data_IF_141317266349
#
_entry.id   IF_141317266349
#
_cell.length_a   1.000
_cell.length_b   1.000
_cell.length_c   1.000
_cell.angle_alpha   90.00
_cell.angle_beta   90.00
_cell.angle_gamma   90.00
#
_symmetry.space_group_name_H-M   'P 1'
#
loop_
_entity.id
_entity.type
_entity.pdbx_description
1 polymer ?
#
# COMPACT_ATOMS: atom_id res chain seq x y z
N UNK A 1 11.23 -17.15 -29.25
CA UNK A 1 10.91 -16.60 -30.23
C UNK A 1 11.22 -14.70 -30.09
N UNK A 2 11.81 -13.89 -31.10
CA UNK A 2 12.72 -12.45 -30.68
C UNK A 2 11.41 -11.87 -31.21
N UNK A 3 11.12 -10.38 -31.63
CA UNK A 3 10.32 -9.61 -32.15
C UNK A 3 11.05 -8.64 -32.49
N UNK A 4 11.11 -7.94 -33.61
CA UNK A 4 11.91 -6.66 -34.00
C UNK A 4 10.90 -5.78 -34.14
N UNK A 5 10.51 -4.64 -33.22
CA UNK A 5 9.56 -3.25 -33.29
C UNK A 5 10.92 -2.06 -33.69
N UNK A 6 9.83 -1.72 -34.92
CA UNK A 6 10.71 -0.44 -35.13
C UNK A 6 10.15 0.78 -34.78
N UNK A 7 10.05 1.80 -34.08
CA UNK A 7 9.46 3.05 -33.65
C UNK A 7 9.77 3.80 -33.71
N UNK A 8 8.92 4.76 -34.78
CA UNK A 8 9.05 5.98 -35.44
C UNK A 8 8.77 7.24 -34.32
N UNK A 9 9.50 8.44 -34.36
CA UNK A 9 8.99 9.36 -33.57
C UNK A 9 9.53 11.08 -34.33
N UNK A 10 8.60 11.65 -34.05
CA UNK A 10 9.03 13.25 -35.34
C UNK A 10 9.30 14.07 -34.15
N UNK A 11 10.57 14.58 -34.16
CA UNK A 11 11.62 15.41 -34.04
C UNK A 11 11.80 16.95 -34.40
N UNK A 12 10.47 17.65 -34.85
CA UNK A 12 10.64 19.00 -35.27
C UNK A 12 11.45 19.60 -34.44
N UNK A 13 11.39 19.52 -33.49
CA UNK A 13 12.69 20.44 -32.80
C UNK A 13 14.08 20.16 -31.90
N UNK A 14 13.98 18.88 -33.02
CA UNK A 14 15.47 18.76 -32.91
C UNK A 14 15.94 18.34 -31.18
N UNK A 15 15.05 18.02 -30.77
CA UNK A 15 15.37 17.34 -28.87
C UNK A 15 15.96 16.11 -29.06
N UNK A 16 15.25 15.23 -29.32
CA UNK A 16 16.02 14.22 -29.76
C UNK A 16 17.43 13.80 -30.49
N UNK A 17 18.54 13.29 -29.91
CA UNK A 17 20.11 13.18 -30.17
C UNK A 17 20.06 11.66 -30.35
N UNK A 18 20.85 11.77 -31.24
CA UNK A 18 21.50 10.14 -31.38
C UNK A 18 22.09 9.83 -30.10
N UNK A 19 22.08 8.74 -29.88
CA UNK A 19 22.73 8.08 -28.82
C UNK A 19 21.53 8.22 -27.46
N UNK A 20 20.71 8.72 -27.50
CA UNK A 20 19.95 9.06 -26.23
C UNK A 20 19.36 7.87 -26.11
N UNK A 21 19.19 7.13 -24.47
CA UNK A 21 18.36 6.19 -24.21
C UNK A 21 16.89 6.85 -24.09
N UNK A 22 16.16 5.86 -24.55
CA UNK A 22 14.61 5.83 -24.30
C UNK A 22 14.09 5.16 -23.95
N UNK A 23 13.14 5.22 -22.62
CA UNK A 23 12.27 4.43 -21.95
C UNK A 23 10.63 4.05 -22.89
N UNK A 24 10.50 3.15 -23.33
CA UNK A 24 9.48 2.92 -24.28
C UNK A 24 8.34 1.86 -23.68
N UNK A 25 7.10 2.20 -23.16
CA UNK A 25 6.14 1.26 -22.83
C UNK A 25 5.22 0.93 -23.98
N UNK A 26 5.25 -0.35 -24.00
CA UNK A 26 4.25 -0.98 -25.36
C UNK A 26 3.05 -1.51 -24.42
N UNK A 27 1.73 -0.77 -24.97
CA UNK A 27 0.54 -1.45 -24.69
C UNK A 27 -0.12 -2.13 -25.26
N UNK A 28 -0.37 -3.86 -25.07
CA UNK A 28 -0.54 -5.44 -25.93
C UNK A 28 -1.75 -4.91 -25.88
N UNK A 29 -2.70 -4.24 -24.82
CA UNK A 29 -3.91 -4.40 -24.72
C UNK A 29 -4.39 -3.01 -24.31
N UNK A 30 -4.93 -2.60 -24.86
CA UNK A 30 -6.47 -1.34 -24.31
C UNK A 30 -7.99 -1.62 -24.28
N UNK A 31 -8.38 -1.96 -23.29
CA UNK A 31 -10.22 -2.38 -23.43
C UNK A 31 -10.57 -0.98 -22.72
N UNK A 32 -11.47 -0.17 -23.13
CA UNK A 32 -11.83 1.04 -23.04
C UNK A 32 -13.37 1.03 -21.42
N UNK A 33 -14.13 1.51 -21.33
CA UNK A 33 -15.01 1.17 -20.24
C UNK A 33 -14.85 0.19 -19.57
N UNK A 34 -13.83 -0.12 -18.83
CA UNK A 34 -13.54 -1.51 -17.93
C UNK A 34 -13.55 -1.10 -16.40
N UNK A 35 -14.31 -1.64 -15.84
CA UNK A 35 -13.91 -1.30 -14.27
C UNK A 35 -12.56 -2.26 -13.55
N UNK A 36 -12.13 -1.10 -13.18
CA UNK A 36 -10.69 -1.86 -12.74
C UNK A 36 -10.49 -1.50 -11.11
N UNK A 37 -10.17 -2.61 -10.41
CA UNK A 37 -9.03 -2.11 -8.83
C UNK A 37 -7.72 -2.49 -8.61
N UNK A 38 -7.29 -1.66 -7.85
CA UNK A 38 -6.11 -2.25 -7.26
C UNK A 38 -5.63 -3.70 -6.64
N UNK A 39 -4.98 -4.79 -7.12
CA UNK A 39 -4.52 -5.96 -6.60
C UNK A 39 -4.44 -5.67 -5.13
N UNK A 40 -3.82 -4.66 -4.60
CA UNK A 40 -4.07 -4.31 -3.03
C UNK A 40 -5.44 -4.49 -2.32
N UNK A 41 -6.70 -4.53 -2.96
CA UNK A 41 -7.54 -4.63 -2.60
C UNK A 41 -8.16 -6.29 -2.39
N UNK A 42 -7.67 -7.03 -3.67
CA UNK A 42 -8.33 -8.53 -3.54
C UNK A 42 -7.19 -9.03 -2.27
N UNK A 43 -6.25 -8.67 -1.98
CA UNK A 43 -5.34 -9.17 -0.62
C UNK A 43 -5.82 -8.69 0.53
N UNK A 44 -6.85 -7.15 0.66
CA UNK A 44 -6.37 -6.49 2.25
C UNK A 44 -7.39 -7.44 2.65
N UNK A 45 -7.16 -7.80 4.19
CA UNK A 45 -7.69 -8.37 4.81
C UNK A 45 -8.35 -7.37 6.02
N UNK A 46 -9.37 -6.73 6.66
CA UNK A 46 -9.12 -6.12 7.73
C UNK A 46 -8.86 -7.12 8.86
N UNK A 47 -8.23 -6.49 9.95
CA UNK A 47 -7.77 -7.47 11.05
C UNK A 47 -9.27 -6.07 12.49
N UNK A 48 -10.33 -7.41 12.42
CA UNK A 48 -11.05 -7.02 13.62
C UNK A 48 -10.64 -6.13 14.86
N UNK A 49 -9.39 -6.71 15.58
CA UNK A 49 -9.12 -5.79 16.33
C UNK A 49 -8.68 -4.41 16.22
N UNK A 50 -8.20 -3.92 15.41
CA UNK A 50 -7.07 -2.71 14.76
C UNK A 50 -8.59 -2.01 13.55
N UNK A 51 -9.59 -2.78 13.83
CA UNK A 51 -10.82 -2.14 13.29
C UNK A 51 -11.77 -1.35 14.12
N UNK A 52 -11.51 -2.03 15.43
CA UNK A 52 -13.16 -1.98 16.72
C UNK A 52 -12.03 -0.58 16.99
N UNK A 53 -10.67 -0.56 17.15
CA UNK A 53 -9.85 0.34 17.64
C UNK A 53 -10.12 1.94 17.03
N UNK A 54 -10.11 2.23 15.76
CA UNK A 54 -10.85 3.14 14.72
C UNK A 54 -12.07 3.10 14.86
N UNK A 55 -13.03 2.74 15.59
CA UNK A 55 -14.26 2.42 15.02
C UNK A 55 -15.01 2.14 13.60
N UNK A 56 -14.14 1.55 13.09
CA UNK A 56 -15.07 0.84 11.89
C UNK A 56 -15.67 -0.65 12.39
N UNK A 57 -16.85 -0.92 12.09
CA UNK A 57 -17.30 -1.94 12.08
C UNK A 57 -17.15 -2.82 10.89
N UNK A 58 -16.82 -4.17 11.16
CA UNK A 58 -16.82 -5.18 10.01
C UNK A 58 -18.36 -6.02 10.00
N UNK A 59 -18.90 -6.05 8.79
CA UNK A 59 -19.94 -7.08 8.84
C UNK A 59 -19.34 -8.06 8.54
N UNK A 60 -19.37 -9.50 9.27
CA UNK A 60 -19.28 -11.10 8.75
C UNK A 60 -20.41 -11.32 8.08
N UNK A 61 -20.22 -11.13 6.91
CA UNK A 61 -21.42 -11.77 5.98
C UNK A 61 -21.00 -13.23 5.29
N UNK A 62 -20.63 -14.19 6.08
CA UNK A 62 -20.71 -15.86 5.67
C UNK A 62 -19.12 -15.76 4.43
N UNK A 63 -18.38 -15.70 4.46
CA UNK A 63 -17.19 -15.80 3.75
C UNK A 63 -16.81 -16.87 2.64
N UNK A 64 -17.87 -17.72 2.08
CA UNK A 64 -17.34 -19.07 1.45
C UNK A 64 -17.20 -17.97 0.04
N UNK A 65 -16.01 -17.74 -0.28
CA UNK A 65 -15.30 -17.50 -1.84
C UNK A 65 -15.40 -19.18 -2.81
N UNK A 66 -16.89 -18.59 -3.54
CA UNK A 66 -16.97 -20.13 -4.39
C UNK A 66 -16.74 -19.62 -5.61
N UNK A 67 -16.11 -20.80 -6.08
CA UNK A 67 -14.54 -20.96 -7.36
C UNK A 67 -14.58 -20.30 -8.36
N UNK A 68 -13.68 -19.21 -8.68
CA UNK A 68 -13.74 -18.39 -9.49
C UNK A 68 -13.83 -16.82 -8.95
N UNK A 69 -14.39 -16.36 -7.77
CA UNK A 69 -14.66 -15.93 -7.05
C UNK A 69 -13.67 -14.74 -6.68
N UNK A 70 -13.53 -13.59 -6.19
CA UNK A 70 -12.67 -13.04 -5.72
C UNK A 70 -13.07 -12.09 -4.60
N UNK A 71 -12.85 -11.68 -3.17
CA UNK A 71 -13.74 -11.07 -2.48
C UNK A 71 -12.79 -9.65 -2.04
N UNK A 72 -13.33 -8.72 -2.34
CA UNK A 72 -13.41 -7.13 -1.31
C UNK A 72 -13.79 -6.44 -0.12
N UNK A 73 -13.97 -6.07 0.03
CA UNK A 73 -14.03 -4.94 0.99
C UNK A 73 -14.58 -3.67 1.27
N UNK A 74 -15.90 -3.62 0.49
CA UNK A 74 -16.67 -1.98 0.11
C UNK A 74 -16.57 -1.28 1.64
N UNK A 75 -16.30 0.24 1.47
CA UNK A 75 -16.37 0.68 2.66
C UNK A 75 -17.66 1.36 2.52
N UNK A 76 -18.53 1.33 3.94
CA UNK A 76 -19.63 2.44 3.37
C UNK A 76 -19.75 3.23 4.93
N UNK A 77 -18.82 4.54 5.34
CA UNK A 77 -18.74 5.03 6.13
C UNK A 77 -18.08 4.45 6.71
N UNK A 78 -18.39 4.44 8.30
CA UNK A 78 -17.63 3.59 8.80
C UNK A 78 -17.86 1.59 9.52
N UNK A 79 -18.35 1.07 8.38
CA UNK A 79 -18.82 -0.24 8.28
C UNK A 79 -18.00 -0.83 6.86
N UNK A 80 -17.21 -1.98 6.81
CA UNK A 80 -16.46 -2.66 6.27
C UNK A 80 -17.42 -4.10 5.63
N UNK A 81 -18.07 -3.74 4.59
CA UNK A 81 -19.17 -5.28 3.88
C UNK A 81 -18.33 -5.95 2.97
N UNK A 82 -18.76 -6.91 3.16
CA UNK A 82 -17.45 -8.35 2.35
C UNK A 82 -18.23 -8.05 0.95
N UNK A 83 -18.11 -7.79 -0.08
CA UNK A 83 -18.48 -8.29 -1.19
C UNK A 83 -17.95 -9.52 -2.30
N UNK A 84 -18.50 -10.15 -2.97
CA UNK A 84 -17.54 -11.07 -3.76
C UNK A 84 -17.63 -10.40 -4.93
N UNK A 85 -16.73 -10.64 -6.04
CA UNK A 85 -17.02 -9.82 -7.36
C UNK A 85 -16.05 -10.99 -8.03
N UNK A 86 -16.65 -11.04 -9.54
CA UNK A 86 -15.74 -11.59 -10.79
C UNK A 86 -14.99 -10.65 -11.08
N UNK A 87 -13.40 -11.58 -11.29
CA UNK A 87 -12.49 -10.84 -11.79
C UNK A 87 -12.27 -11.53 -13.31
N UNK A 88 -11.78 -10.18 -14.40
CA UNK A 88 -11.34 -10.64 -15.27
C UNK A 88 -9.66 -10.71 -15.40
N UNK A 89 -9.65 -10.24 -16.55
CA UNK A 89 -7.65 -10.03 -16.98
C UNK A 89 -6.93 -9.05 -15.66
N UNK A 90 -5.81 -9.57 -15.71
CA UNK A 90 -5.12 -8.88 -14.46
C UNK A 90 -4.12 -8.02 -15.42
N UNK A 91 -3.31 -7.19 -14.87
CA UNK A 91 -2.44 -6.35 -14.71
C UNK A 91 -1.42 -6.89 -13.78
N UNK A 92 -0.42 -6.41 -13.53
CA UNK A 92 0.75 -5.61 -12.66
C UNK A 92 0.21 -5.23 -11.44
N UNK A 93 -0.63 -4.31 -11.54
CA UNK A 93 -1.53 -3.24 -10.39
C UNK A 93 -2.63 -3.21 -10.52
N UNK A 94 -3.05 -3.85 -11.44
CA UNK A 94 -4.57 -3.10 -11.59
C UNK A 94 -5.64 -4.80 -11.89
N UNK A 95 -6.41 -5.16 -11.69
CA UNK A 95 -7.39 -6.13 -11.52
C UNK A 95 -8.66 -5.59 -12.62
N UNK A 96 -9.33 -6.20 -13.56
CA UNK A 96 -10.14 -5.84 -13.87
C UNK A 96 -11.87 -7.13 -13.20
N UNK A 97 -12.73 -6.03 -13.11
CA UNK A 97 -13.78 -6.77 -12.47
C UNK A 97 -14.70 -6.70 -13.74
N UNK A 98 -15.41 -7.83 -14.02
CA UNK A 98 -16.54 -8.35 -14.80
C UNK A 98 -17.93 -8.21 -14.07
N UNK A 99 -17.33 -8.26 -12.59
CA UNK A 99 -19.24 -8.66 -12.61
C UNK A 99 -18.80 -8.03 -10.30
N UNK A 100 -20.07 -7.62 -9.87
CA UNK A 100 -20.11 -7.53 -8.67
C UNK A 100 -19.71 -5.97 -8.21
N UNK A 101 -18.99 -4.95 -8.38
CA UNK A 101 -19.13 -4.04 -8.32
C UNK A 101 -19.50 -2.56 -9.50
N UNK A 102 -19.92 -1.59 -8.89
CA UNK A 102 -20.23 -0.43 -9.91
C UNK A 102 -19.49 0.86 -9.47
N UNK A 103 -19.58 1.68 -10.26
CA UNK A 103 -18.54 2.53 -10.18
C UNK A 103 -19.13 3.84 -9.51
N UNK A 104 -18.36 4.15 -8.43
CA UNK A 104 -18.26 5.24 -7.07
C UNK A 104 -18.33 4.26 -6.34
N UNK A 105 -18.42 2.65 -5.73
CA UNK A 105 -18.22 1.81 -4.69
C UNK A 105 -16.74 2.29 -4.53
N UNK A 106 -16.78 2.68 -2.77
CA UNK A 106 -15.54 2.86 -2.08
C UNK A 106 -14.96 1.36 -1.63
N UNK A 107 -13.33 0.82 -2.30
CA UNK A 107 -12.88 -0.48 -1.83
C UNK A 107 -11.82 -0.02 -0.66
N UNK A 108 -11.97 -0.75 0.44
CA UNK A 108 -10.56 -0.90 1.17
C UNK A 108 -9.21 -1.48 0.56
N UNK A 109 -8.50 -0.41 0.45
CA UNK A 109 -7.14 -1.36 -0.20
C UNK A 109 -5.97 -1.62 1.08
N UNK A 110 -6.08 -0.78 1.87
CA UNK A 110 -5.02 -0.39 2.51
C UNK A 110 -5.51 0.13 4.23
N UNK A 111 -4.42 -0.06 5.19
CA UNK A 111 -4.61 0.39 6.42
C UNK A 111 -3.76 1.04 6.63
N UNK A 112 -4.10 2.26 6.86
CA UNK A 112 -2.91 3.73 7.41
C UNK A 112 -2.85 3.54 8.63
N UNK A 113 -2.53 3.40 10.23
CA UNK A 113 -2.66 3.77 11.20
C UNK A 113 -1.88 5.01 10.98
N UNK A 114 -2.74 6.10 11.32
CA UNK A 114 -2.21 7.14 11.37
C UNK A 114 -2.51 7.57 13.04
N UNK A 115 -1.46 6.40 13.54
CA UNK A 115 -1.69 6.56 14.69
C UNK A 115 -0.30 7.34 14.81
N UNK A 116 0.03 8.95 14.93
CA UNK A 116 0.96 9.46 15.04
C UNK A 116 1.80 8.94 16.55
N UNK A 117 2.82 8.01 15.95
CA UNK A 117 3.72 7.82 16.79
C UNK A 117 4.17 8.58 17.77
N UNK A 118 4.42 9.56 18.64
CA UNK A 118 4.61 10.70 18.86
C UNK A 118 6.02 10.60 18.85
N UNK A 119 6.16 11.72 17.73
CA UNK A 119 7.94 11.60 17.48
C UNK A 119 9.08 11.75 18.42
N UNK A 120 9.33 10.48 19.35
CA UNK A 120 10.44 10.69 19.90
C UNK A 120 11.39 11.43 19.77
N UNK A 121 11.61 12.37 20.40
CA UNK A 121 12.80 13.70 19.79
C UNK A 121 14.02 13.20 19.72
N UNK A 122 14.34 12.63 18.42
CA UNK A 122 15.53 11.98 18.04
C UNK A 122 16.43 13.36 18.91
N UNK A 123 17.08 12.59 19.91
CA UNK A 123 18.10 13.35 20.66
C UNK A 123 19.26 13.42 19.51
N UNK A 124 19.65 14.86 19.01
CA UNK A 124 20.22 15.45 18.13
C UNK A 124 21.34 14.84 18.47
N UNK A 125 21.86 13.53 18.40
CA UNK A 125 23.51 13.09 18.42
C UNK A 125 23.82 13.44 17.06
N UNK A 126 24.43 15.13 17.00
CA UNK A 126 25.67 15.64 16.49
C UNK A 126 27.34 15.16 16.89
N UNK A 127 27.67 13.87 16.01
CA UNK A 127 28.56 13.60 16.40
C UNK A 127 30.01 14.08 16.69
N UNK A 128 29.72 15.64 16.50
CA UNK A 128 30.94 16.44 17.21
C UNK A 128 30.53 17.20 18.42
N UNK A 129 29.85 16.79 19.14
CA UNK A 129 29.69 17.36 20.17
C UNK A 129 30.25 16.31 21.84
N UNK A 130 30.64 16.86 21.99
CA UNK A 130 30.73 16.18 23.60
C UNK A 130 29.98 16.39 24.17
N UNK A 131 29.44 14.82 24.89
CA UNK A 131 28.37 14.08 25.62
C UNK A 131 28.44 14.97 27.33
N UNK A 132 27.11 15.43 27.80
CA UNK A 132 27.09 15.76 29.21
C UNK A 132 28.09 14.75 30.13
N UNK A 133 28.67 15.40 30.60
CA UNK A 133 29.75 14.21 31.73
C UNK A 133 28.96 14.03 32.88
N UNK A 134 28.75 12.08 32.81
CA UNK A 134 28.42 10.86 33.81
C UNK A 134 28.59 11.56 34.93
N UNK A 135 27.31 11.74 35.59
CA UNK A 135 27.14 11.45 37.23
C UNK A 135 27.61 10.42 37.65
N UNK A 136 29.29 10.72 37.89
CA UNK A 136 29.46 9.78 38.99
C UNK A 136 28.14 9.14 39.91
N UNK A 137 27.68 8.32 40.30
CA UNK A 137 27.28 7.52 41.28
C UNK A 137 27.71 7.16 42.63
N UNK A 138 28.47 7.65 43.19
CA UNK A 138 29.62 7.34 44.82
C UNK A 138 28.41 6.26 45.10
N UNK A 139 28.52 5.00 44.81
CA UNK A 139 28.19 4.25 45.81
C UNK A 139 28.93 3.87 47.73
N UNK A 140 28.23 4.40 48.30
CA UNK A 140 28.86 4.56 49.82
C UNK A 140 28.68 3.38 49.90
N UNK A 141 30.33 2.80 50.70
CA UNK A 141 29.81 1.56 51.36
C UNK A 141 29.74 1.80 52.55
N UNK A 142 28.85 1.24 52.96
CA UNK A 142 28.87 0.72 54.81
C UNK A 142 29.73 -0.86 54.85
N UNK A 143 30.83 -0.05 55.96
CA UNK A 143 31.46 -1.89 56.26
C UNK A 143 30.75 -1.83 57.43
N UNK A 144 31.20 -3.44 57.62
CA UNK A 144 31.21 -4.01 59.17
C UNK A 144 31.55 -4.08 60.07
N UNK A 145 30.77 -3.42 61.25
CA UNK A 145 31.32 -3.32 62.61
C UNK A 145 30.81 -4.81 63.39
N UNK A 146 31.45 -5.39 63.78
CA UNK A 146 31.69 -6.39 65.18
C UNK A 146 30.13 -7.39 65.33
#
# INVERSE_FOLDING_TARGET
MTYEVVITADNPDLKLKPRLTANVTIYTMERPNILTIPNKALRFVPDPQMMEQIGITIENKGNEVQGGKRMVWLRQGNTLTPKQITVGTNSSTLTEVTDGLTEGDEIAVDMATTAAMPAMPQGNQNPFMPGPPGRNNKKNGEGPKE
#
